data_IF_784455063516
#
_entry.id   IF_784455063516
#
_cell.length_a   1.000
_cell.length_b   1.000
_cell.length_c   1.000
_cell.angle_alpha   90.00
_cell.angle_beta   90.00
_cell.angle_gamma   90.00
#
_symmetry.space_group_name_H-M   'P 1'
#
loop_
_entity.id
_entity.type
_entity.pdbx_description
1 polymer ?
#
# COMPACT_ATOMS: atom_id res chain seq x y z
N UNK A 1 -15.05 26.14 2.52
CA UNK A 1 -14.38 24.67 3.16
C UNK A 1 -14.52 23.94 2.47
N UNK A 2 -13.11 23.97 1.58
CA UNK A 2 -12.97 22.61 0.50
C UNK A 2 -12.42 21.62 1.31
N UNK A 3 -12.89 20.49 1.33
CA UNK A 3 -12.64 19.22 2.09
C UNK A 3 -11.35 18.41 0.54
N UNK A 4 -10.29 19.14 0.95
CA UNK A 4 -9.29 18.22 0.11
C UNK A 4 -9.31 17.14 0.89
N UNK A 5 -9.89 16.26 0.27
CA UNK A 5 -9.71 14.87 0.37
C UNK A 5 -8.45 14.26 0.53
N UNK A 6 -7.77 14.37 1.56
CA UNK A 6 -6.15 13.81 1.92
C UNK A 6 -6.65 13.00 0.96
N UNK A 7 -5.35 12.39 0.18
CA UNK A 7 -5.30 11.09 -0.58
C UNK A 7 -5.36 10.17 0.45
N UNK A 8 -6.60 9.41 0.41
CA UNK A 8 -6.03 8.49 1.62
C UNK A 8 -5.46 7.39 1.44
N UNK A 9 -4.37 7.22 2.35
CA UNK A 9 -3.12 6.00 2.40
C UNK A 9 -4.14 4.89 1.95
N UNK A 10 -3.73 3.84 1.40
CA UNK A 10 -3.83 2.85 1.08
C UNK A 10 -3.97 1.95 2.67
N UNK A 11 -5.32 1.40 3.48
CA UNK A 11 -5.30 1.03 4.17
C UNK A 11 -4.03 -0.55 4.58
N UNK A 12 -3.79 -1.12 3.10
CA UNK A 12 -3.26 -2.75 3.40
C UNK A 12 -1.67 -2.50 3.48
N UNK A 13 -1.45 -1.04 2.63
CA UNK A 13 0.12 -1.02 2.60
C UNK A 13 0.57 0.73 3.43
N UNK A 14 -0.73 1.35 4.17
CA UNK A 14 -0.39 1.93 4.97
C UNK A 14 0.29 2.94 4.25
N UNK A 15 0.27 3.21 3.07
CA UNK A 15 0.29 4.70 1.84
C UNK A 15 1.82 4.16 1.48
N UNK A 16 2.17 2.67 1.49
CA UNK A 16 3.51 2.62 1.10
C UNK A 16 3.81 2.29 -0.30
N UNK A 17 2.46 1.43 -0.70
CA UNK A 17 2.47 1.04 -1.89
C UNK A 17 3.01 -0.24 -2.37
N UNK A 18 3.64 -1.22 -1.01
CA UNK A 18 4.43 -2.47 -0.90
C UNK A 18 4.12 -2.93 0.11
N UNK A 19 3.67 -4.33 0.20
CA UNK A 19 3.41 -4.93 1.39
C UNK A 19 4.81 -5.94 1.51
N UNK A 20 5.43 -6.54 2.70
CA UNK A 20 6.51 -7.65 2.42
C UNK A 20 5.54 -8.98 3.16
N UNK A 21 5.73 -9.66 2.33
CA UNK A 21 5.70 -11.40 2.21
C UNK A 21 6.79 -12.35 2.67
N UNK A 22 6.09 -13.19 3.46
CA UNK A 22 7.02 -14.32 3.17
C UNK A 22 7.16 -15.14 2.40
N UNK A 23 7.69 -15.79 1.62
CA UNK A 23 7.66 -16.52 0.78
C UNK A 23 9.04 -17.74 0.22
N UNK A 24 8.97 -18.92 1.37
CA UNK A 24 10.44 -20.09 1.18
C UNK A 24 11.53 -19.53 2.27
N UNK A 25 10.64 -19.00 3.57
CA UNK A 25 11.69 -18.51 4.56
C UNK A 25 12.52 -16.93 4.05
N UNK A 26 12.19 -16.56 3.12
CA UNK A 26 12.74 -15.13 2.47
C UNK A 26 11.84 -14.17 2.50
N UNK A 27 12.17 -12.79 2.62
CA UNK A 27 10.61 -11.84 2.91
C UNK A 27 10.86 -11.12 1.70
N UNK A 28 9.84 -11.55 0.89
CA UNK A 28 9.89 -10.44 -0.55
C UNK A 28 8.88 -9.18 -0.24
N UNK A 29 9.58 -8.37 -1.37
CA UNK A 29 8.81 -6.86 -1.00
C UNK A 29 7.68 -7.41 -2.43
N UNK A 30 6.98 -7.13 -1.73
CA UNK A 30 5.47 -7.54 -3.38
C UNK A 30 4.65 -5.87 -3.43
N UNK A 31 4.30 -5.28 -4.95
CA UNK A 31 3.20 -4.36 -4.81
C UNK A 31 1.94 -4.90 -3.86
N UNK A 32 1.42 -3.92 -3.48
CA UNK A 32 0.25 -3.87 -3.28
C UNK A 32 -1.06 -4.18 -3.71
N UNK A 33 -1.47 -5.45 -3.47
CA UNK A 33 -2.46 -5.69 -4.95
C UNK A 33 -3.92 -4.54 -4.59
N UNK A 34 -4.22 -4.13 -3.75
CA UNK A 34 -5.19 -3.13 -3.26
C UNK A 34 -5.22 -2.00 -3.86
N UNK A 35 -3.80 -1.20 -3.87
CA UNK A 35 -3.81 0.08 -4.55
C UNK A 35 -2.77 -0.05 -5.62
N UNK A 36 -2.29 -1.40 -6.41
CA UNK A 36 -1.62 -1.19 -7.30
C UNK A 36 -0.29 -0.68 -7.53
N UNK A 37 -0.04 -0.78 -6.22
CA UNK A 37 1.18 -0.15 -6.09
C UNK A 37 1.31 1.22 -5.80
N UNK A 38 0.07 1.83 -6.06
CA UNK A 38 -0.16 3.43 -6.04
C UNK A 38 0.28 3.92 -4.41
N UNK A 39 0.10 3.29 -3.48
CA UNK A 39 0.02 3.49 -2.08
C UNK A 39 -1.09 5.01 -1.67
N UNK A 40 -2.00 4.54 -2.69
CA UNK A 40 -3.28 5.13 -2.24
C UNK A 40 -4.27 4.93 -2.84
N UNK A 41 -5.49 4.77 -1.71
CA UNK A 41 -6.74 4.27 -1.75
C UNK A 41 -7.57 4.89 -2.85
#
# INVERSE_FOLDING_TARGET
MGKHAKPVACPTCNGSGKITVTSDGKNETVSCGVCKGSGKA
#
